data_IF_287859532507
#
_entry.id   IF_287859532507
#
_cell.length_a   1.000
_cell.length_b   1.000
_cell.length_c   1.000
_cell.angle_alpha   90.00
_cell.angle_beta   90.00
_cell.angle_gamma   90.00
#
_symmetry.space_group_name_H-M   'P 1'
#
loop_
_entity.id
_entity.type
_entity.pdbx_description
1 polymer ?
#
# COMPACT_ATOMS: atom_id res chain seq x y z
N UNK A 1 8.20 36.22 -35.29
CA UNK A 1 8.78 34.79 -34.63
C UNK A 1 9.87 34.11 -34.73
N UNK A 2 10.48 34.91 -33.89
CA UNK A 2 12.08 34.06 -33.03
C UNK A 2 12.34 34.41 -31.80
N UNK A 3 11.34 34.41 -30.86
CA UNK A 3 11.76 35.06 -29.23
C UNK A 3 11.16 33.87 -28.61
N UNK A 4 10.21 32.52 -28.52
CA UNK A 4 9.74 31.96 -28.20
C UNK A 4 10.31 30.41 -27.59
N UNK A 5 11.55 30.46 -27.71
CA UNK A 5 12.64 29.24 -28.15
C UNK A 5 12.84 29.46 -26.74
N UNK A 6 13.87 30.49 -25.85
CA UNK A 6 14.74 30.76 -25.02
C UNK A 6 14.18 30.56 -23.64
N UNK A 7 12.71 29.85 -23.39
CA UNK A 7 12.46 29.27 -22.20
C UNK A 7 12.89 28.15 -21.70
N UNK A 8 13.39 27.48 -22.32
CA UNK A 8 13.53 26.31 -22.23
C UNK A 8 14.98 26.03 -20.86
N UNK A 9 15.79 26.53 -21.24
CA UNK A 9 17.07 26.76 -20.63
C UNK A 9 17.76 27.61 -19.51
N UNK A 10 16.71 27.66 -18.72
CA UNK A 10 17.01 28.35 -17.56
C UNK A 10 17.40 27.51 -16.30
N UNK A 11 18.60 26.68 -15.94
CA UNK A 11 18.91 26.63 -14.80
C UNK A 11 18.06 25.88 -13.88
N UNK A 12 17.32 25.27 -13.61
CA UNK A 12 16.36 24.93 -12.45
C UNK A 12 17.28 25.15 -11.35
N UNK A 13 17.03 25.75 -9.77
CA UNK A 13 17.74 25.66 -8.58
C UNK A 13 17.25 24.53 -8.37
N UNK A 14 18.27 23.59 -7.68
CA UNK A 14 18.00 22.69 -7.19
C UNK A 14 17.33 22.27 -5.84
N UNK A 15 17.02 23.94 -5.46
CA UNK A 15 15.88 24.00 -4.26
C UNK A 15 14.34 23.82 -5.06
N UNK A 16 13.80 24.23 -6.75
CA UNK A 16 12.88 23.64 -7.11
C UNK A 16 12.18 21.92 -6.87
N UNK A 17 13.50 21.33 -7.54
CA UNK A 17 13.22 20.07 -7.32
C UNK A 17 13.69 19.67 -6.14
N UNK A 18 13.59 20.32 -5.27
CA UNK A 18 13.08 19.80 -3.79
C UNK A 18 11.68 19.77 -3.14
N UNK A 19 11.18 20.39 -3.56
CA UNK A 19 9.65 20.72 -3.57
C UNK A 19 8.61 19.65 -4.20
N UNK A 20 9.01 18.64 -5.66
CA UNK A 20 8.37 17.75 -5.96
C UNK A 20 8.84 16.08 -5.26
N UNK A 21 9.69 15.76 -4.61
CA UNK A 21 9.52 14.70 -4.45
C UNK A 21 8.97 14.08 -3.54
N UNK A 22 8.22 13.06 -3.51
CA UNK A 22 7.62 12.50 -2.49
C UNK A 22 8.81 11.77 -1.30
N UNK A 23 9.08 12.27 -0.40
CA UNK A 23 9.91 11.50 0.50
C UNK A 23 10.17 10.42 0.52
N UNK A 24 11.09 9.50 -0.08
CA UNK A 24 11.17 7.97 0.21
C UNK A 24 11.43 8.01 1.05
N UNK A 25 10.49 6.35 1.95
CA UNK A 25 11.39 5.98 3.44
C UNK A 25 12.37 5.23 3.03
N UNK A 26 13.23 5.92 4.07
CA UNK A 26 15.11 5.77 4.38
C UNK A 26 15.87 4.33 3.86
N UNK A 27 14.35 3.51 4.67
CA UNK A 27 14.84 2.00 4.59
C UNK A 27 14.03 1.18 3.63
N UNK A 28 14.56 -0.33 3.10
CA UNK A 28 13.81 -1.13 2.50
C UNK A 28 12.59 -1.74 3.75
N UNK A 29 12.01 -1.11 3.71
CA UNK A 29 10.46 -1.72 4.20
C UNK A 29 9.49 -2.26 3.21
N UNK A 30 9.12 -3.49 3.94
CA UNK A 30 8.13 -4.30 2.66
C UNK A 30 6.57 -3.75 2.95
N UNK A 31 6.21 -2.75 2.50
CA UNK A 31 4.73 -2.18 2.77
C UNK A 31 3.66 -2.44 1.86
N UNK A 32 2.92 -3.70 2.73
CA UNK A 32 1.77 -4.32 2.16
C UNK A 32 0.63 -3.01 1.84
N UNK A 33 0.50 -2.85 0.31
CA UNK A 33 -0.10 -1.95 0.25
C UNK A 33 -1.82 -1.82 0.07
N UNK A 34 -1.93 -2.96 1.03
CA UNK A 34 -3.89 -3.25 1.19
C UNK A 34 -3.92 -3.55 2.27
N UNK A 35 -4.69 -3.09 3.03
CA UNK A 35 -5.46 -3.41 4.28
C UNK A 35 -6.33 -4.55 3.70
N UNK A 36 -6.07 -5.98 4.43
CA UNK A 36 -6.48 -6.92 3.80
C UNK A 36 -8.08 -6.94 3.67
N UNK A 37 -8.77 -6.15 4.64
CA UNK A 37 -10.40 -6.02 4.79
C UNK A 37 -10.70 -5.17 3.47
N UNK A 38 -11.97 -5.75 2.55
CA UNK A 38 -12.72 -5.15 1.61
C UNK A 38 -14.16 -5.20 1.89
N UNK A 39 -15.31 -4.84 1.34
CA UNK A 39 -16.85 -4.66 1.29
C UNK A 39 -16.93 -5.44 -0.19
N UNK A 40 -18.06 -6.04 0.14
CA UNK A 40 -18.25 -6.87 -1.39
C UNK A 40 -19.80 -6.41 -1.12
N UNK A 41 -20.65 -5.86 -1.57
CA UNK A 41 -22.26 -6.23 -1.46
C UNK A 41 -22.40 -5.91 0.05
N UNK A 42 -21.66 -4.47 0.19
CA UNK A 42 -22.24 -4.15 1.99
C UNK A 42 -21.45 -5.03 2.95
N UNK A 43 -21.47 -6.40 2.38
CA UNK A 43 -21.04 -7.73 3.22
C UNK A 43 -18.85 -7.29 3.76
N UNK A 44 -18.43 -7.35 4.72
CA UNK A 44 -17.35 -7.58 5.39
C UNK A 44 -16.38 -8.84 4.88
N UNK A 45 -15.43 -8.65 4.42
CA UNK A 45 -14.63 -9.94 3.72
C UNK A 45 -13.16 -9.54 3.70
N UNK A 46 -12.05 -10.61 4.12
CA UNK A 46 -10.99 -10.33 3.70
C UNK A 46 -10.41 -10.91 2.93
N UNK A 47 -8.81 -10.80 2.26
CA UNK A 47 -8.33 -11.04 1.05
C UNK A 47 -7.02 -11.67 1.82
N UNK A 48 -6.91 -13.17 1.01
CA UNK A 48 -5.55 -14.16 1.94
C UNK A 48 -4.46 -13.59 0.97
N UNK A 49 -3.21 -14.55 1.23
CA UNK A 49 -2.44 -13.94 0.05
C UNK A 49 -2.19 -14.94 -1.42
N UNK A 50 -3.49 -15.67 -1.20
CA UNK A 50 -3.78 -16.36 -2.26
C UNK A 50 -4.96 -16.48 -2.96
N UNK A 51 -5.16 -15.02 -2.62
CA UNK A 51 -6.34 -14.26 -3.42
C UNK A 51 -7.42 -14.75 -3.18
N UNK A 52 -7.88 -15.54 -2.43
CA UNK A 52 -9.26 -15.85 -1.23
C UNK A 52 -10.01 -14.81 -0.63
N UNK A 53 -11.17 -14.87 -0.95
CA UNK A 53 -12.04 -13.53 -0.03
C UNK A 53 -12.65 -14.46 0.99
N UNK A 54 -12.17 -14.58 2.21
CA UNK A 54 -12.61 -15.02 3.34
C UNK A 54 -13.52 -14.22 3.92
N UNK A 55 -14.74 -14.80 4.52
CA UNK A 55 -16.02 -14.46 4.44
C UNK A 55 -17.36 -14.70 3.86
N UNK A 56 -18.25 -13.71 4.72
CA UNK A 56 -18.60 -12.67 4.98
C UNK A 56 -18.27 -12.84 6.23
N UNK A 57 -17.95 -11.80 6.80
CA UNK A 57 -17.77 -11.48 8.19
C UNK A 57 -19.26 -10.41 8.68
N UNK A 58 -20.06 -10.90 10.26
CA UNK A 58 -21.08 -10.14 11.14
C UNK A 58 -20.23 -8.42 11.42
N UNK A 59 -19.50 -7.99 11.96
CA UNK A 59 -18.95 -7.48 12.47
C UNK A 59 -17.09 -7.28 11.87
N UNK A 60 -17.14 -5.90 12.40
CA UNK A 60 -15.50 -5.54 11.69
C UNK A 60 -14.47 -6.20 12.55
N UNK A 61 -14.79 -6.15 14.36
CA UNK A 61 -13.94 -6.83 15.24
C UNK A 61 -13.79 -8.40 14.88
N UNK A 62 -14.51 -9.26 14.47
CA UNK A 62 -14.09 -10.53 14.13
C UNK A 62 -13.93 -10.69 12.96
N UNK A 63 -14.01 -9.84 12.28
CA UNK A 63 -13.30 -9.68 10.67
C UNK A 63 -11.53 -9.28 11.19
N UNK A 64 -11.24 -8.24 12.07
CA UNK A 64 -9.93 -7.98 12.60
C UNK A 64 -9.18 -9.58 13.15
N UNK A 65 -9.93 -9.98 13.99
CA UNK A 65 -9.60 -11.33 14.88
C UNK A 65 -9.29 -12.06 13.40
N UNK A 66 -10.06 -12.30 12.93
CA UNK A 66 -9.37 -13.78 11.63
C UNK A 66 -8.96 -13.15 11.04
N UNK A 67 -8.35 -11.69 10.52
CA UNK A 67 -7.20 -11.69 9.55
C UNK A 67 -5.77 -11.55 10.79
N UNK A 68 -5.85 -11.17 11.88
CA UNK A 68 -4.61 -11.52 12.78
C UNK A 68 -4.46 -12.90 13.02
N UNK A 69 -5.55 -13.74 13.06
CA UNK A 69 -4.90 -15.23 13.38
C UNK A 69 -4.42 -15.68 12.07
N UNK A 70 -4.67 -15.44 11.13
CA UNK A 70 -4.42 -15.63 9.54
C UNK A 70 -2.92 -15.17 9.31
N UNK A 71 -2.49 -14.21 9.61
CA UNK A 71 -1.02 -13.34 9.97
C UNK A 71 -0.59 -14.40 10.99
N UNK A 72 -0.97 -14.74 11.96
CA UNK A 72 0.05 -15.20 13.04
C UNK A 72 0.35 -16.85 12.38
N UNK A 73 -0.85 -17.74 11.39
CA UNK A 73 -0.58 -19.29 10.86
C UNK A 73 0.13 -18.53 9.61
N UNK A 74 0.67 -17.69 9.08
CA UNK A 74 1.74 -17.21 7.92
C UNK A 74 3.30 -16.98 8.44
N UNK A 75 3.03 -16.45 9.90
CA UNK A 75 4.51 -15.82 10.14
C UNK A 75 4.79 -17.40 10.51
N UNK A 76 3.74 -17.96 11.47
CA UNK A 76 4.74 -19.71 12.11
C UNK A 76 5.00 -20.26 10.85
N UNK A 77 4.31 -20.27 9.70
CA UNK A 77 4.56 -21.30 8.79
C UNK A 77 6.06 -20.88 7.72
N UNK A 78 6.33 -19.71 8.17
CA UNK A 78 7.34 -18.77 7.31
C UNK A 78 8.53 -18.79 8.20
N UNK A 79 8.24 -19.28 9.23
CA UNK A 79 9.39 -18.83 10.77
C UNK A 79 10.00 -20.59 10.37
N UNK A 80 8.76 -21.27 10.43
CA UNK A 80 9.58 -22.87 10.25
C UNK A 80 10.27 -23.28 9.22
N UNK A 81 10.52 -22.68 7.40
CA UNK A 81 10.67 -22.62 6.57
C UNK A 81 12.30 -22.64 6.32
#
# INVERSE_FOLDING_TARGET
>A
MHKLMEFANRNIPQEIAMYGKRAQDNAPATHFRCDRVCRVNGDLYFSTRENTLEGPFENPEKLAREVQAYIERMLLLRMSL
#
